data_IF_972469871881
#
_entry.id   IF_972469871881
#
_cell.length_a   1.000
_cell.length_b   1.000
_cell.length_c   1.000
_cell.angle_alpha   90.00
_cell.angle_beta   90.00
_cell.angle_gamma   90.00
#
_symmetry.space_group_name_H-M   'P 1'
#
loop_
_entity.id
_entity.type
_entity.pdbx_description
1 polymer ?
#
# COMPACT_ATOMS: atom_id res chain seq x y z
N UNK A 1 26.17 18.85 -16.96
CA UNK A 1 24.89 19.94 -16.79
C UNK A 1 24.13 19.97 -17.60
N UNK A 2 22.69 19.37 -17.84
CA UNK A 2 21.51 19.75 -18.29
C UNK A 2 20.30 19.68 -17.35
N UNK A 3 19.83 20.33 -16.48
CA UNK A 3 18.17 21.07 -16.48
C UNK A 3 17.19 20.02 -15.78
N UNK A 4 17.57 20.44 -14.40
CA UNK A 4 16.80 20.44 -13.60
C UNK A 4 15.16 21.31 -14.49
N UNK A 5 14.44 20.03 -14.74
CA UNK A 5 12.89 20.51 -15.74
C UNK A 5 11.95 19.23 -15.62
N UNK A 6 11.19 18.98 -14.36
CA UNK A 6 9.92 18.24 -14.61
C UNK A 6 9.18 18.06 -13.09
N UNK A 7 8.57 19.75 -13.43
CA UNK A 7 7.63 20.14 -12.25
C UNK A 7 6.66 18.69 -12.15
N UNK A 8 6.23 18.48 -10.68
CA UNK A 8 4.82 17.70 -10.20
C UNK A 8 4.06 17.45 -11.29
N UNK A 9 4.54 16.36 -11.74
CA UNK A 9 3.49 15.36 -12.27
C UNK A 9 1.90 15.29 -11.59
N UNK A 10 0.72 16.25 -11.42
CA UNK A 10 -0.42 16.09 -11.43
C UNK A 10 -1.11 15.13 -11.56
N UNK A 11 -1.29 13.82 -11.04
CA UNK A 11 -1.88 12.36 -11.39
C UNK A 11 -3.20 13.33 -12.60
N UNK A 12 -3.16 12.81 -14.03
CA UNK A 12 -4.15 12.73 -14.70
C UNK A 12 -4.94 11.79 -15.02
N UNK A 13 -6.03 12.15 -13.79
CA UNK A 13 -7.23 11.26 -14.04
C UNK A 13 -8.43 10.84 -15.35
N UNK A 14 -8.62 10.56 -16.13
CA UNK A 14 -9.50 10.63 -17.00
C UNK A 14 -11.04 11.14 -17.29
N UNK A 15 -11.13 12.71 -17.42
CA UNK A 15 -12.46 13.00 -17.11
C UNK A 15 -14.01 11.42 -17.16
N UNK A 16 -13.68 10.46 -18.06
CA UNK A 16 -14.71 9.52 -18.04
C UNK A 16 -14.80 8.54 -17.21
N UNK A 17 -13.28 7.96 -16.08
CA UNK A 17 -13.46 7.22 -15.15
C UNK A 17 -14.27 7.18 -14.44
N UNK A 18 -15.76 6.52 -14.48
CA UNK A 18 -16.93 6.27 -13.44
C UNK A 18 -15.60 4.91 -12.76
N UNK A 19 -15.63 5.39 -11.37
CA UNK A 19 -15.42 4.39 -10.00
C UNK A 19 -16.02 3.20 -9.45
N UNK A 20 -17.31 3.22 -10.36
CA UNK A 20 -17.97 2.64 -9.55
C UNK A 20 -18.50 1.35 -10.89
N UNK A 21 -17.88 1.29 -11.48
CA UNK A 21 -17.47 0.56 -12.52
C UNK A 21 -16.00 -0.53 -12.52
N UNK A 22 -15.17 -0.01 -11.22
CA UNK A 22 -13.73 -0.87 -11.60
C UNK A 22 -14.09 -2.02 -10.49
N UNK A 23 -13.30 -2.75 -10.97
CA UNK A 23 -13.03 -3.92 -10.05
C UNK A 23 -12.68 -3.57 -8.60
N UNK A 24 -13.05 -3.24 -7.86
CA UNK A 24 -12.58 -2.80 -5.98
C UNK A 24 -11.98 -4.10 -6.01
N UNK A 25 -10.78 -4.37 -5.23
CA UNK A 25 -10.04 -5.00 -4.78
C UNK A 25 -10.44 -5.47 -2.74
N UNK A 26 -10.82 -6.43 -2.54
CA UNK A 26 -11.40 -7.65 -1.49
C UNK A 26 -10.67 -6.93 -0.50
N UNK A 27 -11.33 -6.24 0.73
CA UNK A 27 -10.90 -5.74 1.87
C UNK A 27 -11.43 -6.57 2.85
N UNK A 28 -10.30 -7.46 3.67
CA UNK A 28 -11.04 -7.77 5.12
C UNK A 28 -10.07 -7.49 6.22
N UNK A 29 -10.11 -7.78 7.20
CA UNK A 29 -9.97 -7.40 8.56
C UNK A 29 -8.65 -7.30 8.79
N UNK A 30 -7.80 -8.03 8.03
CA UNK A 30 -6.47 -8.71 8.21
C UNK A 30 -5.63 -7.38 7.38
N UNK A 31 -6.34 -6.82 5.66
CA UNK A 31 -6.00 -5.78 5.16
C UNK A 31 -6.34 -4.76 4.84
N UNK A 32 -7.22 -4.61 6.11
CA UNK A 32 -7.54 -3.50 6.62
C UNK A 32 -6.42 -2.03 6.62
N UNK A 33 -5.16 -2.23 7.45
CA UNK A 33 -4.21 -1.49 7.88
C UNK A 33 -3.45 -1.08 6.64
N UNK A 34 -3.56 -2.05 5.54
CA UNK A 34 -3.15 -1.80 4.07
C UNK A 34 -3.62 -0.88 3.24
N UNK A 35 -4.96 -1.02 3.27
CA UNK A 35 -6.02 -0.11 2.72
C UNK A 35 -6.12 0.52 2.93
N UNK A 36 -5.92 1.49 4.47
CA UNK A 36 -6.54 2.49 5.02
C UNK A 36 -4.63 3.19 4.53
N UNK A 37 -3.80 2.63 4.56
CA UNK A 37 -2.86 3.48 3.92
C UNK A 37 -2.81 3.45 2.35
N UNK A 38 -2.88 2.78 1.69
CA UNK A 38 -3.29 3.29 0.74
C UNK A 38 -4.42 4.68 0.38
N UNK A 39 -5.43 4.52 1.05
CA UNK A 39 -6.15 5.75 0.80
C UNK A 39 -5.60 6.97 1.73
N UNK A 40 -4.62 6.79 2.52
CA UNK A 40 -3.66 7.52 3.24
C UNK A 40 -2.51 8.18 2.23
N UNK A 41 -1.94 7.51 1.10
CA UNK A 41 -1.21 7.85 0.27
C UNK A 41 0.36 6.96 1.18
N UNK A 42 0.28 5.79 1.37
CA UNK A 42 1.50 5.43 2.64
C UNK A 42 1.02 4.21 1.85
N UNK A 43 2.62 3.27 1.70
CA UNK A 43 2.45 2.09 1.57
C UNK A 43 3.69 1.45 2.72
N UNK A 44 2.25 0.66 3.35
CA UNK A 44 2.37 -0.03 4.76
C UNK A 44 2.88 -1.36 3.99
N UNK A 45 3.51 -1.75 5.37
CA UNK A 45 4.11 -3.42 5.22
C UNK A 45 3.82 -4.06 6.65
N UNK A 46 3.44 -5.09 6.80
CA UNK A 46 3.17 -5.64 8.09
C UNK A 46 4.65 -6.06 8.77
N UNK A 47 4.69 -5.56 10.01
CA UNK A 47 5.44 -5.83 11.42
C UNK A 47 4.90 -6.91 12.38
N UNK A 48 5.80 -7.73 12.49
CA UNK A 48 5.37 -9.13 13.23
C UNK A 48 6.09 -8.91 14.37
N UNK A 49 5.81 -9.41 15.47
CA UNK A 49 6.01 -9.63 17.12
C UNK A 49 7.96 -9.48 17.29
N UNK A 50 8.27 -10.23 16.42
CA UNK A 50 9.97 -10.61 16.31
C UNK A 50 10.45 -9.41 14.98
N UNK A 51 10.13 -8.34 14.67
CA UNK A 51 10.38 -7.51 14.05
C UNK A 51 10.62 -7.79 12.47
N UNK A 52 10.21 -8.79 12.16
CA UNK A 52 10.23 -9.09 10.56
C UNK A 52 9.12 -8.61 9.96
N UNK A 53 9.23 -8.25 8.72
CA UNK A 53 8.62 -7.41 7.57
C UNK A 53 7.63 -8.14 6.85
N UNK A 54 6.62 -8.56 6.49
CA UNK A 54 5.87 -9.57 5.60
C UNK A 54 4.78 -8.94 4.97
N UNK A 55 5.07 -9.44 3.48
CA UNK A 55 4.11 -8.82 2.92
C UNK A 55 3.96 -10.26 1.44
N UNK A 56 2.56 -10.66 1.22
CA UNK A 56 1.54 -10.21 1.33
C UNK A 56 1.03 -10.67 2.78
N UNK A 57 0.29 -9.22 4.01
CA UNK A 57 -0.05 -9.46 4.69
C UNK A 57 -0.63 -10.85 5.29
N UNK A 58 -0.36 -11.09 6.39
CA UNK A 58 -1.32 -12.71 7.36
C UNK A 58 -1.75 -12.42 8.49
N UNK A 59 -3.20 -12.99 8.39
CA UNK A 59 -3.63 -12.92 9.71
C UNK A 59 -2.95 -13.62 10.69
N UNK A 60 -2.99 -12.45 12.09
CA UNK A 60 -2.19 -12.27 13.16
C UNK A 60 -2.70 -13.90 14.28
N UNK A 61 -2.91 -14.71 13.44
CA UNK A 61 -3.66 -15.82 14.50
C UNK A 61 -3.31 -16.15 15.76
N UNK A 62 -2.28 -15.55 15.66
CA UNK A 62 -1.39 -15.86 17.73
C UNK A 62 -2.08 -14.10 18.30
N UNK A 63 -2.91 -13.47 17.79
CA UNK A 63 -2.85 -12.39 18.39
C UNK A 63 -4.65 -12.07 18.71
N UNK A 64 -5.00 -11.28 19.52
CA UNK A 64 -6.73 -10.79 19.78
C UNK A 64 -6.77 -10.78 18.47
N UNK A 65 -7.91 -11.07 17.77
CA UNK A 65 -8.70 -10.70 16.41
C UNK A 65 -8.84 -9.25 16.10
N UNK A 66 -8.94 -8.57 17.60
CA UNK A 66 -9.47 -6.55 17.70
C UNK A 66 -8.22 -6.33 17.78
N UNK A 67 -6.74 -7.03 18.13
CA UNK A 67 -5.46 -6.22 18.25
C UNK A 67 -5.20 -5.28 16.71
N UNK A 68 -5.38 -3.95 16.55
CA UNK A 68 -4.84 -3.50 14.79
C UNK A 68 -3.40 -4.15 14.83
N UNK A 69 -3.40 -4.29 13.71
CA UNK A 69 -2.00 -4.87 12.91
C UNK A 69 -0.88 -3.85 13.39
N UNK A 70 0.22 -4.35 13.62
CA UNK A 70 1.76 -3.25 13.61
C UNK A 70 2.05 -3.50 12.15
N UNK A 71 2.27 -2.11 12.21
CA UNK A 71 3.11 -1.62 10.37
C UNK A 71 4.28 -0.72 10.27
N UNK A 72 4.91 -0.69 9.26
CA UNK A 72 5.72 0.10 9.05
C UNK A 72 5.22 0.80 7.68
N UNK A 73 5.87 1.91 7.25
CA UNK A 73 5.73 2.87 6.02
C UNK A 73 6.67 2.40 4.95
N UNK A 74 6.76 1.89 4.09
CA UNK A 74 7.99 2.31 2.79
C UNK A 74 8.10 3.27 2.55
N UNK A 75 9.79 3.70 2.51
CA UNK A 75 10.56 5.07 2.23
C UNK A 75 10.01 5.25 0.51
N UNK A 76 9.19 4.34 0.12
CA UNK A 76 8.81 4.59 -1.92
C UNK A 76 9.74 4.72 -2.48
N UNK A 77 11.23 3.85 -1.72
CA UNK A 77 12.63 3.59 -3.12
C UNK A 77 12.24 1.66 -3.27
N UNK A 78 12.55 1.22 -4.08
CA UNK A 78 12.52 0.00 -4.79
C UNK A 78 13.22 0.12 -6.37
N UNK A 79 13.22 -1.21 -6.60
CA UNK A 79 14.24 -1.43 -7.75
C UNK A 79 13.23 -2.38 -8.65
N UNK A 80 13.10 -2.51 -9.79
CA UNK A 80 12.14 -3.57 -10.76
C UNK A 80 12.46 -4.91 -10.41
N UNK A 81 12.13 -6.34 -9.97
CA UNK A 81 12.47 -7.42 -9.78
C UNK A 81 12.28 -8.05 -11.34
N UNK A 82 10.99 -7.99 -11.25
CA UNK A 82 10.83 -8.47 -13.07
C UNK A 82 9.13 -7.56 -13.38
N UNK A 83 9.44 -7.82 -14.85
CA UNK A 83 8.05 -7.28 -15.43
C UNK A 83 7.60 -8.60 -16.45
N UNK A 84 6.35 -8.77 -16.76
CA UNK A 84 5.39 -8.98 -18.07
C UNK A 84 5.03 -8.21 -19.18
#
# INVERSE_FOLDING_TARGET
PKDSEQATAASQVPADLDADKLMRPASSKDTKFFWDGVNAHELRIQRRPDGSLQHPPVPAVWADKDAPVDYVVASGDGTVFSYV
#
